data_IF_948606907093
#
_entry.id   IF_948606907093
#
_cell.length_a   1.000
_cell.length_b   1.000
_cell.length_c   1.000
_cell.angle_alpha   90.00
_cell.angle_beta   90.00
_cell.angle_gamma   90.00
#
_symmetry.space_group_name_H-M   'P 1'
#
loop_
_entity.id
_entity.type
_entity.pdbx_description
1 polymer ?
#
# COMPACT_ATOMS: atom_id res chain seq x y z
N UNK A 1 17.16 19.79 7.40
CA UNK A 1 15.66 20.90 6.62
C UNK A 1 15.97 20.88 5.61
N UNK A 2 14.89 20.03 5.31
CA UNK A 2 14.20 20.16 3.62
C UNK A 2 13.99 21.49 3.20
N UNK A 3 13.70 22.12 2.05
CA UNK A 3 13.57 23.35 1.55
C UNK A 3 12.46 23.22 0.89
N UNK A 4 11.35 23.72 1.30
CA UNK A 4 9.56 23.48 0.85
C UNK A 4 9.53 24.52 -0.38
N UNK A 5 9.20 23.83 -0.82
CA UNK A 5 8.76 24.45 -2.85
C UNK A 5 7.30 25.14 -2.51
N UNK A 6 7.05 26.57 -2.78
CA UNK A 6 5.77 27.17 -2.25
C UNK A 6 4.69 26.63 -3.27
N UNK A 7 4.80 25.33 -3.75
CA UNK A 7 3.51 24.91 -4.70
C UNK A 7 2.90 23.55 -4.72
N UNK A 8 3.16 23.09 -3.29
CA UNK A 8 2.87 21.43 -3.16
C UNK A 8 0.88 21.72 -2.81
N UNK A 9 0.16 21.09 -3.59
CA UNK A 9 -1.23 20.79 -3.63
C UNK A 9 -1.70 20.01 -2.80
N UNK A 10 -0.73 19.22 -1.61
CA UNK A 10 -0.74 18.60 -0.52
C UNK A 10 -0.43 19.65 0.63
N UNK A 11 -1.09 19.32 2.23
CA UNK A 11 -0.55 20.04 3.44
C UNK A 11 0.45 18.76 3.60
N UNK A 12 1.31 19.14 4.33
CA UNK A 12 2.07 17.95 5.39
C UNK A 12 1.20 17.12 5.81
N UNK A 13 0.11 17.68 6.54
CA UNK A 13 -0.52 16.11 6.93
C UNK A 13 -1.39 15.30 6.07
N UNK A 14 -1.71 15.98 4.80
CA UNK A 14 -1.91 14.88 4.01
C UNK A 14 -0.84 13.99 2.95
N UNK A 15 0.41 14.65 3.05
CA UNK A 15 1.88 13.90 2.68
C UNK A 15 1.95 12.84 3.91
N UNK A 16 1.67 12.76 4.82
CA UNK A 16 2.16 12.23 5.96
C UNK A 16 1.22 10.94 6.07
N UNK A 17 -0.16 11.30 6.06
CA UNK A 17 -1.30 10.65 5.69
C UNK A 17 -0.85 9.78 3.87
N UNK A 18 -0.75 10.19 3.28
CA UNK A 18 -0.38 9.34 2.12
C UNK A 18 0.93 8.26 1.93
N UNK A 19 2.46 8.74 2.94
CA UNK A 19 3.27 7.90 3.39
C UNK A 19 2.70 6.94 3.89
N UNK A 20 2.04 6.98 4.95
CA UNK A 20 1.50 5.89 5.95
C UNK A 20 1.07 5.10 4.85
N UNK A 21 0.00 5.31 4.04
CA UNK A 21 -0.16 4.58 3.69
C UNK A 21 0.35 3.58 2.61
N UNK A 22 1.06 4.14 1.75
CA UNK A 22 1.96 3.52 0.90
C UNK A 22 2.60 2.48 2.21
N UNK A 23 3.42 3.01 3.26
CA UNK A 23 3.78 2.05 4.19
C UNK A 23 2.81 0.94 4.61
N UNK A 24 1.85 0.78 4.90
CA UNK A 24 0.88 0.30 5.26
C UNK A 24 0.28 -0.95 4.12
N UNK A 25 0.46 -0.52 2.97
CA UNK A 25 0.23 -1.25 1.44
C UNK A 25 1.50 -2.15 1.23
N UNK A 26 2.59 -1.91 1.35
CA UNK A 26 4.01 -2.66 0.96
C UNK A 26 4.16 -3.04 2.29
N UNK A 27 3.77 -3.24 3.85
CA UNK A 27 3.72 -3.95 4.70
C UNK A 27 3.04 -5.29 4.30
N UNK A 28 1.75 -4.88 3.93
CA UNK A 28 0.54 -6.07 3.52
C UNK A 28 0.75 -7.05 2.51
N UNK A 29 1.80 -6.52 2.15
CA UNK A 29 3.21 -7.42 0.61
C UNK A 29 2.21 -6.75 -0.15
N UNK A 30 1.39 -5.65 -0.53
CA UNK A 30 1.02 -5.08 -1.91
C UNK A 30 2.27 -4.05 -2.65
N UNK A 31 2.61 -4.72 -3.62
CA UNK A 31 3.29 -3.56 -4.26
C UNK A 31 2.89 -2.40 -4.69
N UNK A 32 3.44 -1.25 -3.99
CA UNK A 32 3.16 -0.19 -4.63
C UNK A 32 2.99 0.31 -5.75
N UNK A 33 2.06 1.06 -6.36
CA UNK A 33 2.53 1.77 -7.94
C UNK A 33 2.23 3.42 -7.81
N UNK A 34 3.11 3.58 -8.84
CA UNK A 34 3.05 5.41 -9.06
C UNK A 34 1.51 5.46 -9.12
N UNK A 35 0.65 5.18 -10.16
CA UNK A 35 -0.65 5.06 -10.27
C UNK A 35 -1.59 5.08 -9.02
N UNK A 36 -1.56 4.37 -8.13
CA UNK A 36 -2.40 4.47 -7.12
C UNK A 36 -1.97 5.45 -5.56
N UNK A 37 -0.88 5.87 -6.37
CA UNK A 37 -0.07 6.98 -5.15
C UNK A 37 -1.01 8.34 -5.85
N UNK A 38 -0.45 8.64 -7.11
CA UNK A 38 -1.86 9.55 -7.99
C UNK A 38 -3.34 9.49 -7.34
N UNK A 39 -3.38 8.65 -7.82
CA UNK A 39 -4.98 8.47 -7.22
C UNK A 39 -5.80 8.71 -6.19
N UNK A 40 -4.71 8.07 -4.53
CA UNK A 40 -4.73 8.69 -3.52
C UNK A 40 -4.80 10.01 -3.31
N UNK A 41 -3.36 10.54 -3.91
CA UNK A 41 -3.44 12.44 -3.63
C UNK A 41 -4.88 12.67 -4.08
N UNK A 42 -5.28 12.49 -5.31
CA UNK A 42 -6.30 13.05 -5.92
C UNK A 42 -7.69 12.70 -5.39
N UNK A 43 -8.00 11.57 -4.78
CA UNK A 43 -8.67 11.77 -3.88
C UNK A 43 -9.25 12.69 -2.55
N UNK A 44 -7.96 12.31 -1.81
CA UNK A 44 -7.90 13.71 -1.02
C UNK A 44 -7.72 15.17 -1.81
N UNK A 45 -7.54 15.30 -2.80
CA UNK A 45 -7.30 16.53 -3.21
C UNK A 45 -9.38 16.56 -3.51
N UNK A 46 -9.58 16.01 -4.01
CA UNK A 46 -10.98 15.83 -4.25
C UNK A 46 -11.75 16.17 -3.54
N UNK A 47 -12.06 15.61 -2.28
CA UNK A 47 -12.34 15.79 -0.86
C UNK A 47 -12.42 17.47 -0.51
N UNK A 48 -11.20 17.87 -1.36
CA UNK A 48 -11.32 19.44 -0.78
C UNK A 48 -11.75 20.33 -1.58
N UNK A 49 -12.10 19.91 -3.00
CA UNK A 49 -12.15 20.78 -3.95
C UNK A 49 -11.17 21.75 -4.41
N UNK A 50 -9.80 20.77 -4.53
CA UNK A 50 -9.14 20.99 -5.39
C UNK A 50 -8.86 20.91 -6.77
N UNK A 51 -7.84 21.35 -7.33
CA UNK A 51 -7.24 20.71 -8.71
C UNK A 51 -6.35 19.53 -8.38
N UNK A 52 -6.38 18.63 -9.61
CA UNK A 52 -5.92 16.94 -9.63
C UNK A 52 -4.47 17.49 -9.89
N UNK A 53 -3.49 16.49 -9.39
CA UNK A 53 -1.79 16.56 -9.42
C UNK A 53 -1.80 16.20 -10.74
N UNK A 54 -0.88 16.79 -11.42
CA UNK A 54 0.40 16.90 -12.73
C UNK A 54 0.78 15.43 -13.11
N UNK A 55 0.97 14.97 -14.46
CA UNK A 55 1.32 13.60 -14.58
C UNK A 55 2.57 13.08 -13.63
N UNK A 56 3.34 13.87 -13.99
CA UNK A 56 4.23 13.51 -13.38
C UNK A 56 4.99 14.11 -11.91
N UNK A 57 3.59 14.14 -10.63
CA UNK A 57 3.59 14.45 -9.73
C UNK A 57 4.37 13.14 -8.72
N UNK A 58 3.36 12.20 -8.98
CA UNK A 58 3.53 10.80 -8.35
C UNK A 58 4.87 10.26 -8.33
N UNK A 59 5.67 10.43 -9.34
CA UNK A 59 7.22 10.01 -9.58
C UNK A 59 7.84 11.15 -8.59
N UNK A 60 7.87 12.68 -8.69
CA UNK A 60 8.34 13.64 -8.02
C UNK A 60 8.38 13.54 -6.28
N UNK A 61 7.14 13.23 -5.87
CA UNK A 61 6.67 13.02 -4.73
C UNK A 61 7.71 11.44 -4.44
N UNK A 62 7.13 10.13 -5.06
CA UNK A 62 8.27 9.02 -4.08
C UNK A 62 10.11 9.83 -4.62
N UNK A 63 10.45 10.29 -5.60
CA UNK A 63 11.68 10.48 -5.32
C UNK A 63 12.40 11.40 -4.46
N UNK A 64 11.26 12.47 -3.91
CA UNK A 64 11.96 13.28 -2.83
C UNK A 64 11.68 12.54 -1.37
N UNK A 65 10.59 11.83 -1.18
CA UNK A 65 10.26 10.90 -0.07
C UNK A 65 11.31 9.79 0.21
N UNK A 66 12.45 10.24 1.05
CA UNK A 66 13.63 8.79 1.32
C UNK A 66 12.67 7.79 2.10
N UNK A 67 11.87 8.08 2.71
CA UNK A 67 10.62 7.01 3.69
C UNK A 67 9.91 5.91 2.92
N UNK A 68 10.12 6.20 1.71
CA UNK A 68 9.27 5.06 0.37
C UNK A 68 10.19 4.68 -0.63
N UNK A 69 11.65 4.85 -0.41
CA UNK A 69 12.73 4.90 -1.31
C UNK A 69 12.48 2.87 -1.14
N UNK A 70 12.41 2.19 -0.23
CA UNK A 70 12.43 1.01 0.12
C UNK A 70 11.44 0.48 -0.43
N UNK A 71 9.92 0.99 -0.19
CA UNK A 71 8.83 0.29 -0.91
C UNK A 71 9.01 0.35 -2.70
N UNK A 72 9.46 1.22 -3.19
CA UNK A 72 9.23 1.31 -4.52
C UNK A 72 11.08 0.41 -5.25
N UNK A 73 11.92 0.31 -4.69
CA UNK A 73 12.95 -0.20 -5.08
C UNK A 73 13.17 -1.79 -4.42
N UNK A 74 12.21 -2.53 -4.48
CA UNK A 74 12.19 -3.76 -4.16
C UNK A 74 11.64 -4.30 -5.51
N UNK A 75 12.34 -4.64 -5.96
CA UNK A 75 12.39 -5.83 -7.24
C UNK A 75 11.52 -6.54 -7.08
N UNK A 76 10.48 -7.20 -7.45
CA UNK A 76 9.09 -7.91 -7.29
C UNK A 76 10.15 -9.42 -7.59
N UNK A 77 9.81 -9.99 -6.36
CA UNK A 77 10.80 -11.38 -5.95
C UNK A 77 9.65 -11.97 -6.59
N UNK A 78 10.05 -12.80 -7.91
CA UNK A 78 9.58 -14.19 -8.69
C UNK A 78 9.51 -14.73 -8.70
N UNK A 79 10.76 -15.25 -7.52
CA UNK A 79 10.52 -16.71 -6.58
C UNK A 79 9.34 -17.25 -5.95
N UNK A 80 8.90 -15.77 -5.77
CA UNK A 80 7.33 -15.39 -4.94
C UNK A 80 6.70 -15.77 -5.51
N UNK A 81 6.20 -15.54 -6.80
CA UNK A 81 5.25 -15.71 -7.96
C UNK A 81 5.24 -17.03 -8.16
N UNK A 82 6.32 -17.99 -7.95
CA UNK A 82 6.52 -19.45 -8.77
C UNK A 82 6.12 -20.41 -7.64
N UNK A 83 6.01 -19.65 -6.56
CA UNK A 83 5.46 -20.57 -5.52
C UNK A 83 5.41 -22.57 -5.20
N UNK A 84 7.06 -22.46 -5.60
CA UNK A 84 7.29 -24.10 -5.37
C UNK A 84 7.76 -24.24 -3.54
N UNK A 85 8.37 -23.20 -3.34
CA UNK A 85 9.28 -23.76 -1.58
C UNK A 85 8.06 -23.56 -0.73
N UNK A 86 7.68 -24.28 0.24
CA UNK A 86 6.63 -24.70 1.21
C UNK A 86 6.93 -23.59 2.25
N UNK A 87 8.14 -23.26 2.51
CA UNK A 87 8.68 -22.15 3.56
C UNK A 87 7.85 -20.60 3.34
N UNK A 88 7.74 -20.47 1.76
CA UNK A 88 7.36 -18.90 1.10
C UNK A 88 5.73 -19.58 1.00
N UNK A 89 5.18 -20.37 0.79
CA UNK A 89 4.21 -20.91 1.44
C UNK A 89 3.28 -20.21 2.50
N UNK A 90 4.18 -21.29 3.70
CA UNK A 90 4.07 -20.79 5.21
C UNK A 90 3.95 -19.19 5.49
N UNK A 91 5.30 -18.37 4.86
CA UNK A 91 5.26 -17.09 5.56
C UNK A 91 3.71 -16.41 4.92
N UNK A 92 3.32 -16.51 3.79
CA UNK A 92 2.21 -16.14 3.03
C UNK A 92 1.17 -16.02 4.24
N UNK A 93 1.16 -17.13 4.41
CA UNK A 93 0.01 -17.45 5.67
C UNK A 93 -0.10 -16.68 6.45
N UNK A 94 0.69 -16.76 6.97
CA UNK A 94 1.26 -16.20 8.05
C UNK A 94 0.77 -14.60 7.88
N UNK A 95 1.13 -14.06 6.96
CA UNK A 95 0.87 -12.69 6.46
C UNK A 95 -0.82 -12.05 6.80
N UNK A 96 -0.97 -13.60 5.39
CA UNK A 96 -2.96 -13.11 6.12
C UNK A 96 -3.59 -13.77 6.95
N UNK A 97 -3.04 -14.10 8.09
CA UNK A 97 -3.79 -14.15 9.66
C UNK A 97 -3.13 -13.29 10.29
N UNK A 98 -1.82 -12.38 9.92
CA UNK A 98 -1.41 -11.19 10.40
C UNK A 98 -2.74 -10.52 10.15
N UNK A 99 -2.91 -9.98 8.74
CA UNK A 99 -4.12 -8.82 8.35
C UNK A 99 -5.42 -9.61 9.20
N UNK A 100 -5.64 -10.63 9.16
CA UNK A 100 -7.11 -10.68 9.50
C UNK A 100 -7.62 -10.70 10.39
N UNK A 101 -6.27 -10.64 11.68
CA UNK A 101 -6.56 -10.23 13.17
C UNK A 101 -6.21 -8.77 13.31
N UNK A 102 -5.45 -8.19 12.19
CA UNK A 102 -5.14 -6.48 12.47
C UNK A 102 -6.69 -6.05 12.32
N UNK A 103 -7.36 -6.21 11.46
CA UNK A 103 -8.69 -5.39 10.77
C UNK A 103 -9.70 -6.55 10.96
N UNK A 104 -9.62 -7.25 11.85
CA UNK A 104 -11.03 -8.15 12.22
C UNK A 104 -11.80 -8.95 10.90
N UNK A 105 -11.12 -9.18 9.82
CA UNK A 105 -11.17 -9.48 8.25
C UNK A 105 -11.79 -11.30 9.09
N UNK A 106 -13.39 -11.27 8.91
CA UNK A 106 -13.18 -13.08 9.33
C UNK A 106 -13.46 -13.60 7.87
N UNK A 107 -12.32 -14.39 8.23
CA UNK A 107 -11.96 -15.41 7.42
C UNK A 107 -13.64 -16.12 6.11
N UNK A 108 -13.17 -16.22 5.00
CA UNK A 108 -14.34 -17.20 4.91
C UNK A 108 -14.57 -19.09 5.00
N UNK A 109 -13.62 -19.45 5.70
CA UNK A 109 -13.24 -21.03 5.30
C UNK A 109 -14.58 -21.41 7.20
N UNK A 110 -14.93 -20.41 7.68
CA UNK A 110 -16.24 -21.35 8.55
C UNK A 110 -17.55 -21.66 8.44
N UNK A 111 -17.71 -21.19 6.89
CA UNK A 111 -18.96 -21.73 6.17
C UNK A 111 -19.07 -22.83 5.60
N UNK A 112 -17.72 -23.86 5.56
CA UNK A 112 -17.72 -25.51 5.44
C UNK A 112 -17.83 -26.47 6.40
N UNK A 113 -17.90 -26.15 7.84
CA UNK A 113 -17.85 -26.74 9.03
C UNK A 113 -19.21 -26.93 9.29
N UNK A 114 -20.23 -26.77 8.75
CA UNK A 114 -21.54 -26.61 9.07
C UNK A 114 -22.52 -27.66 7.68
N UNK A 115 -21.94 -27.72 6.65
CA UNK A 115 -22.40 -28.66 5.59
C UNK A 115 -22.49 -30.21 6.02
N UNK A 116 -21.51 -30.68 6.84
CA UNK A 116 -20.46 -32.10 6.85
C UNK A 116 -21.64 -32.66 8.53
N UNK A 117 -22.51 -32.02 9.37
CA UNK A 117 -23.83 -32.12 9.95
C UNK A 117 -24.83 -31.93 9.83
N UNK A 118 -25.30 -32.58 8.84
CA UNK A 118 -26.75 -32.84 8.34
C UNK A 118 -26.98 -34.03 7.31
#
# INVERSE_FOLDING_TARGET
METRANNLNLTEKEEEVLIQYIIDMDERGFAPKLSGVEDMANYILELRGAKRVGKLWAHRFVKRCTKLKTCFSRVYDFQRALCEDPKLIEEWFGLVSNMQAKYGIIGFLETRKSIRLN
#
